data_IF_828961563853
#
_entry.id   IF_828961563853
#
_cell.length_a   1.000
_cell.length_b   1.000
_cell.length_c   1.000
_cell.angle_alpha   90.00
_cell.angle_beta   90.00
_cell.angle_gamma   90.00
#
_symmetry.space_group_name_H-M   'P 1'
#
loop_
_entity.id
_entity.type
_entity.pdbx_description
1 polymer ?
#
# COMPACT_ATOMS: atom_id res chain seq x y z
N UNK A 1 13.55 -57.74 -57.37
CA UNK A 1 13.80 -57.11 -56.16
C UNK A 1 14.50 -55.96 -55.82
N UNK A 2 14.18 -54.61 -55.66
CA UNK A 2 14.41 -53.40 -54.91
C UNK A 2 14.69 -53.30 -53.54
N UNK A 3 15.41 -53.51 -52.79
CA UNK A 3 15.65 -53.18 -51.59
C UNK A 3 15.67 -51.53 -50.90
N UNK A 4 14.99 -50.69 -51.16
CA UNK A 4 14.81 -49.15 -50.58
C UNK A 4 15.27 -49.47 -49.13
N UNK A 5 17.08 -48.90 -48.65
CA UNK A 5 17.56 -48.59 -47.48
C UNK A 5 17.18 -47.16 -47.08
N UNK A 6 16.12 -46.92 -45.96
CA UNK A 6 15.72 -45.95 -45.30
C UNK A 6 16.80 -45.51 -44.71
N UNK A 7 17.34 -44.02 -44.57
CA UNK A 7 18.58 -43.81 -43.42
C UNK A 7 17.65 -43.32 -42.21
N UNK A 8 18.27 -43.39 -41.15
CA UNK A 8 18.03 -43.02 -39.58
C UNK A 8 18.38 -41.48 -39.64
N UNK A 9 16.97 -40.28 -40.12
CA UNK A 9 17.36 -39.06 -39.84
C UNK A 9 17.48 -38.69 -38.22
N UNK A 10 18.52 -38.48 -37.46
CA UNK A 10 18.55 -38.13 -36.35
C UNK A 10 18.24 -36.62 -35.94
N UNK A 11 17.06 -36.80 -35.16
CA UNK A 11 16.28 -35.56 -35.11
C UNK A 11 17.17 -35.09 -33.82
N UNK A 12 17.80 -33.97 -34.11
CA UNK A 12 18.37 -33.15 -32.97
C UNK A 12 17.12 -32.15 -32.42
N UNK A 13 16.97 -32.67 -31.07
CA UNK A 13 15.95 -31.72 -30.22
C UNK A 13 16.60 -30.71 -29.66
N UNK A 14 16.14 -29.49 -30.04
CA UNK A 14 16.35 -28.41 -30.08
C UNK A 14 15.34 -28.21 -28.27
N UNK A 15 16.66 -28.16 -27.04
CA UNK A 15 16.13 -28.05 -25.92
C UNK A 15 16.37 -25.99 -25.80
N UNK A 16 14.85 -25.80 -25.83
CA UNK A 16 14.59 -24.36 -25.69
C UNK A 16 14.45 -23.95 -24.56
N UNK A 17 15.69 -23.21 -23.64
CA UNK A 17 16.07 -22.85 -22.22
C UNK A 17 15.36 -21.89 -21.82
N UNK A 18 13.81 -21.73 -21.42
CA UNK A 18 13.36 -20.52 -21.14
C UNK A 18 13.94 -20.27 -20.08
N UNK A 19 14.69 -18.98 -20.36
CA UNK A 19 15.17 -17.79 -19.19
C UNK A 19 13.91 -17.52 -18.47
N UNK A 20 13.82 -17.90 -17.28
CA UNK A 20 12.41 -17.47 -16.78
C UNK A 20 13.51 -16.19 -15.98
N UNK A 21 13.38 -15.28 -16.29
CA UNK A 21 13.61 -13.31 -15.41
C UNK A 21 12.74 -13.60 -14.40
N UNK A 22 13.41 -14.11 -13.75
CA UNK A 22 13.02 -13.78 -11.62
C UNK A 22 12.83 -12.31 -11.39
N UNK A 23 11.97 -11.10 -12.24
CA UNK A 23 11.75 -10.26 -11.87
C UNK A 23 11.60 -9.95 -10.47
N UNK A 24 12.47 -9.59 -9.50
CA UNK A 24 12.34 -9.79 -7.75
C UNK A 24 11.66 -8.52 -7.97
N UNK A 25 10.47 -8.13 -8.34
CA UNK A 25 9.59 -6.62 -7.42
C UNK A 25 10.83 -6.32 -6.22
N UNK A 26 11.28 -5.54 -6.30
CA UNK A 26 11.61 -5.10 -4.95
C UNK A 26 10.55 -4.11 -4.63
N UNK A 27 9.43 -4.31 -3.90
CA UNK A 27 8.72 -3.10 -3.17
C UNK A 27 9.85 -2.46 -2.67
N UNK A 28 9.98 -1.06 -3.25
CA UNK A 28 10.60 -0.04 -2.89
C UNK A 28 9.76 0.39 -2.23
N UNK A 29 9.84 -0.49 -0.24
CA UNK A 29 9.37 0.49 0.52
C UNK A 29 9.43 1.43 0.84
N UNK A 30 8.24 2.19 0.00
CA UNK A 30 8.58 4.23 0.52
C UNK A 30 8.20 4.32 1.81
N UNK A 31 9.19 4.49 2.29
CA UNK A 31 9.42 5.07 3.75
C UNK A 31 9.44 6.63 4.05
N UNK A 32 8.65 6.99 3.97
CA UNK A 32 7.87 8.57 4.84
C UNK A 32 8.16 8.95 6.24
N UNK A 33 9.15 9.93 6.34
CA UNK A 33 9.31 10.63 7.72
C UNK A 33 8.32 10.68 8.03
N UNK A 34 7.81 10.60 9.28
CA UNK A 34 6.02 10.56 10.22
C UNK A 34 6.48 11.98 11.46
N UNK A 35 6.54 12.64 11.81
CA UNK A 35 7.04 14.18 12.70
C UNK A 35 5.06 14.13 13.13
N UNK A 36 5.67 14.10 14.33
CA UNK A 36 4.52 14.69 15.65
C UNK A 36 3.78 13.33 16.24
N UNK A 37 2.60 13.78 15.99
CA UNK A 37 1.45 12.27 16.81
C UNK A 37 1.52 11.38 15.68
N UNK A 38 1.52 12.10 14.67
CA UNK A 38 1.41 10.88 13.35
C UNK A 38 2.46 9.80 13.42
N UNK A 39 4.08 9.69 14.42
CA UNK A 39 4.68 8.74 14.36
C UNK A 39 4.25 7.86 16.23
N UNK A 40 3.72 8.44 16.41
CA UNK A 40 3.10 7.74 17.57
C UNK A 40 2.04 6.60 17.79
N UNK A 41 1.83 5.83 18.38
CA UNK A 41 0.82 4.39 18.08
C UNK A 41 -0.52 5.07 18.62
N UNK A 42 -1.73 4.47 17.84
CA UNK A 42 -2.78 4.71 17.80
C UNK A 42 -3.45 4.83 18.88
N UNK A 43 -2.73 4.12 20.30
CA UNK A 43 -3.13 4.03 22.00
C UNK A 43 -2.33 4.75 22.11
N UNK A 44 -1.33 5.72 22.11
CA UNK A 44 -0.71 7.35 22.47
C UNK A 44 -1.60 7.95 22.20
N UNK A 45 -2.12 8.10 20.19
CA UNK A 45 -3.32 9.06 20.19
C UNK A 45 -4.92 9.04 20.89
N UNK A 46 -5.14 8.12 21.63
CA UNK A 46 -6.23 8.01 22.16
C UNK A 46 -5.94 8.02 23.86
N UNK A 47 -5.23 8.18 24.09
CA UNK A 47 -4.71 7.96 25.90
C UNK A 47 -5.07 9.19 26.49
N UNK A 48 -5.19 10.18 26.22
CA UNK A 48 -5.67 12.11 26.55
C UNK A 48 -6.35 12.48 25.64
N UNK A 49 -7.25 13.46 26.37
CA UNK A 49 -7.87 14.44 25.58
C UNK A 49 -6.94 15.34 24.56
N UNK A 50 -5.90 15.60 25.62
CA UNK A 50 -4.84 16.27 24.48
C UNK A 50 -4.61 15.57 23.52
N UNK A 51 -3.72 14.74 23.54
CA UNK A 51 -3.56 13.50 22.43
C UNK A 51 -4.38 13.47 21.51
N UNK A 52 -5.40 13.17 21.97
CA UNK A 52 -7.22 13.33 21.14
C UNK A 52 -7.14 14.70 20.32
N UNK A 53 -6.48 15.40 20.63
CA UNK A 53 -7.31 17.16 19.67
C UNK A 53 -6.36 17.19 19.06
N UNK A 54 -4.50 17.02 19.07
CA UNK A 54 -3.57 16.74 18.42
C UNK A 54 -3.48 16.17 17.37
N UNK A 55 -3.86 14.87 17.58
CA UNK A 55 -4.48 13.83 16.57
C UNK A 55 -5.21 14.26 15.57
N UNK A 56 -6.64 14.86 16.16
CA UNK A 56 -7.03 15.08 15.23
C UNK A 56 -6.68 16.40 14.11
N UNK A 57 -5.94 17.11 14.41
CA UNK A 57 -5.69 18.11 13.94
C UNK A 57 -4.69 17.76 12.98
N UNK A 58 -3.49 17.15 13.23
CA UNK A 58 -2.57 15.91 12.38
C UNK A 58 -3.29 15.48 11.42
N UNK A 59 -4.46 14.34 11.65
CA UNK A 59 -5.42 13.66 11.05
C UNK A 59 -5.77 14.28 9.77
N UNK A 60 -6.26 15.33 10.02
CA UNK A 60 -6.61 16.59 8.58
C UNK A 60 -5.82 16.74 8.00
N UNK A 61 -4.56 17.42 8.66
CA UNK A 61 -3.75 18.17 7.56
C UNK A 61 -2.62 16.48 6.88
N UNK A 62 -2.58 15.25 7.25
CA UNK A 62 -2.57 14.42 6.80
C UNK A 62 -3.46 13.96 5.69
N UNK A 63 -4.32 14.03 5.76
CA UNK A 63 -5.43 13.35 4.80
C UNK A 63 -5.48 15.00 3.66
N UNK A 64 -5.57 15.41 3.66
CA UNK A 64 -5.49 16.75 3.02
C UNK A 64 -4.33 16.34 2.19
N UNK A 65 -2.88 16.35 3.18
CA UNK A 65 -2.01 16.00 2.22
C UNK A 65 -1.81 15.01 1.12
N UNK A 66 -2.79 13.91 1.49
CA UNK A 66 -2.72 12.53 0.63
C UNK A 66 -3.84 12.70 -0.37
N UNK A 67 -4.55 13.58 -0.65
CA UNK A 67 -5.56 14.06 -1.35
C UNK A 67 -4.85 15.36 -2.13
N UNK A 68 -4.16 15.80 -2.39
CA UNK A 68 -3.19 16.79 -2.85
C UNK A 68 -2.15 16.19 -3.77
N UNK A 69 -1.43 15.04 -3.00
CA UNK A 69 -1.12 13.58 -3.93
C UNK A 69 -1.50 12.94 -5.09
N UNK A 70 -2.67 12.20 -4.75
CA UNK A 70 -3.76 12.06 -5.27
C UNK A 70 -3.98 12.56 -6.57
N UNK A 71 -4.29 14.08 -6.04
CA UNK A 71 -4.73 15.03 -7.60
C UNK A 71 -3.36 15.41 -8.63
N UNK A 72 -2.27 15.14 -8.00
CA UNK A 72 -1.34 15.82 -8.26
C UNK A 72 -0.77 14.46 -9.15
N UNK A 73 -1.54 13.34 -9.12
CA UNK A 73 -0.56 12.22 -9.21
C UNK A 73 -2.00 11.15 -10.48
N UNK A 74 -2.96 11.87 -10.73
CA UNK A 74 -4.01 11.78 -11.52
C UNK A 74 -4.98 10.47 -10.74
N UNK A 75 -4.72 10.22 -9.53
CA UNK A 75 -5.90 9.46 -8.75
C UNK A 75 -6.83 10.15 -8.44
N UNK A 76 -7.67 9.34 -8.00
CA UNK A 76 -9.13 9.60 -7.00
C UNK A 76 -8.96 10.26 -5.78
N UNK A 77 -9.42 10.85 -5.51
CA UNK A 77 -10.06 11.08 -4.06
C UNK A 77 -11.09 10.90 -3.07
N UNK A 78 -10.59 9.93 -2.34
CA UNK A 78 -11.89 9.25 -1.29
C UNK A 78 -13.02 10.74 -0.68
N UNK A 79 -14.38 10.56 -1.51
CA UNK A 79 -15.33 11.20 -1.09
C UNK A 79 -15.46 11.14 0.28
N UNK A 80 -15.38 11.40 1.41
CA UNK A 80 -15.74 11.06 2.85
C UNK A 80 -16.53 12.72 3.48
N UNK A 81 -17.12 12.82 3.67
CA UNK A 81 -17.05 13.78 4.96
C UNK A 81 -15.83 14.03 5.66
N UNK A 82 -15.74 15.59 5.84
CA UNK A 82 -14.32 16.14 7.10
C UNK A 82 -14.88 15.37 8.24
N UNK A 83 -16.54 15.24 9.17
CA UNK A 83 -16.69 15.16 9.96
C UNK A 83 -16.21 13.80 10.16
N UNK A 84 -16.43 13.01 8.87
CA UNK A 84 -16.54 11.04 9.12
C UNK A 84 -14.83 10.52 9.61
N UNK A 85 -14.16 11.67 9.06
CA UNK A 85 -12.49 11.31 9.03
C UNK A 85 -11.85 10.59 10.21
N UNK A 86 -12.14 11.37 10.84
CA UNK A 86 -11.32 11.15 12.40
C UNK A 86 -12.09 10.05 13.16
N UNK A 87 -13.38 9.69 12.62
CA UNK A 87 -14.07 8.35 13.43
C UNK A 87 -13.79 7.40 12.38
N UNK A 88 -13.44 7.42 11.17
CA UNK A 88 -13.54 6.43 10.56
C UNK A 88 -11.80 6.03 10.60
N UNK A 89 -10.85 7.08 11.12
CA UNK A 89 -9.80 6.66 11.82
C UNK A 89 -9.31 5.66 13.07
N UNK A 90 -10.34 6.35 13.56
CA UNK A 90 -10.67 5.90 15.58
C UNK A 90 -10.75 4.27 15.30
N UNK A 91 -12.00 3.80 14.16
CA UNK A 91 -12.17 2.87 14.12
C UNK A 91 -11.11 1.99 13.57
N UNK A 92 -10.29 2.48 12.61
CA UNK A 92 -9.11 1.50 12.18
C UNK A 92 -7.74 1.53 13.26
N UNK A 93 -8.06 2.67 13.78
CA UNK A 93 -7.18 2.16 15.24
C UNK A 93 -7.30 1.74 16.44
N UNK A 94 -9.17 1.16 16.67
CA UNK A 94 -9.58 0.45 17.54
C UNK A 94 -8.95 -1.14 17.29
N UNK A 95 -8.94 -1.71 16.00
CA UNK A 95 -8.29 -2.86 15.35
C UNK A 95 -7.32 -3.36 15.69
N UNK A 96 -6.14 -2.18 15.95
CA UNK A 96 -4.82 -2.60 16.01
C UNK A 96 -3.88 -1.14 16.76
N UNK A 97 -3.89 -1.00 18.15
CA UNK A 97 -3.92 0.16 18.63
C UNK A 97 -2.19 0.32 18.54
N UNK A 98 -1.73 -0.59 18.65
CA UNK A 98 -0.04 -0.52 18.47
C UNK A 98 0.64 0.04 17.48
N UNK A 99 -0.23 -0.19 16.00
CA UNK A 99 0.25 0.36 15.11
C UNK A 99 0.34 2.09 15.23
N UNK A 100 1.14 2.82 14.14
CA UNK A 100 1.01 4.74 14.06
C UNK A 100 -0.29 5.06 13.70
N UNK A 101 -0.14 5.97 13.90
CA UNK A 101 -1.76 6.98 13.82
C UNK A 101 -1.61 7.05 12.39
N UNK A 102 -0.37 7.38 11.67
CA UNK A 102 -0.09 7.67 10.16
C UNK A 102 -0.56 6.38 8.89
N UNK A 103 -0.07 4.92 9.89
CA UNK A 103 -0.03 3.74 8.96
C UNK A 103 -2.11 3.87 9.23
N UNK A 104 -2.54 3.98 10.43
CA UNK A 104 -4.09 4.00 10.68
C UNK A 104 -4.93 4.55 9.24
N UNK A 105 -4.42 5.95 9.40
CA UNK A 105 -4.85 7.19 8.45
C UNK A 105 -4.86 6.70 7.19
N UNK A 106 -3.40 6.55 6.67
CA UNK A 106 -3.20 5.91 5.46
C UNK A 106 -4.26 4.31 4.69
N UNK A 107 -4.28 3.36 6.11
CA UNK A 107 -5.23 2.44 5.83
C UNK A 107 -6.71 2.85 5.75
N UNK A 108 -7.33 3.80 6.29
CA UNK A 108 -8.30 4.32 5.94
C UNK A 108 -8.72 5.09 4.89
N UNK A 109 -7.74 5.87 4.58
CA UNK A 109 -7.92 6.69 2.96
C UNK A 109 -7.73 5.71 1.89
N UNK A 110 -7.01 4.48 1.80
CA UNK A 110 -7.60 3.43 1.10
C UNK A 110 -8.58 3.22 0.95
N UNK A 111 -8.61 2.58 2.13
CA UNK A 111 -10.55 1.83 2.49
C UNK A 111 -11.04 2.93 1.53
N UNK A 112 -11.34 3.81 2.17
CA UNK A 112 -12.53 5.03 1.76
C UNK A 112 -12.45 5.33 0.11
N UNK A 113 -11.13 5.10 -0.69
CA UNK A 113 -11.10 5.15 -2.28
C UNK A 113 -12.21 3.85 -2.55
N UNK A 114 -12.26 3.09 -1.93
CA UNK A 114 -12.82 1.48 -2.70
C UNK A 114 -14.13 1.70 -3.17
#
# INVERSE_FOLDING_TARGET
>A
MTWWTIKPSLFASIAFGASVCVASAQDAKVSVEMVGVGSMSCAHWRSTEEHRLEGTVWIHGFWTGLNYVAAASGQTQPRISVSSIVAEVEKTCARKASQTLASAVWTTYLEAKR
#
